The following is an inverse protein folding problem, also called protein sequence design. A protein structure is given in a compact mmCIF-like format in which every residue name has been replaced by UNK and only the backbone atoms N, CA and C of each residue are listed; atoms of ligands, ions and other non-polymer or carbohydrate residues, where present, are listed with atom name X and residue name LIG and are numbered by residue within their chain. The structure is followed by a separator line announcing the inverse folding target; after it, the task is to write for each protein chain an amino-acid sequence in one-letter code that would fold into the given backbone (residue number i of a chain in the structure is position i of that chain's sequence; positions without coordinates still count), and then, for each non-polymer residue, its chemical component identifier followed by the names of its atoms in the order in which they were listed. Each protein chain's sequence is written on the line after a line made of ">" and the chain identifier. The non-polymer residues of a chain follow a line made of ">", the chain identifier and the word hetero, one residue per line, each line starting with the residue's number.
data_IF_807259282383
#
_entry.id   IF_807259282383
#
_cell.length_a   1.000
_cell.length_b   1.000
_cell.length_c   1.000
_cell.angle_alpha   90.00
_cell.angle_beta   90.00
_cell.angle_gamma   90.00
#
_symmetry.space_group_name_H-M   'P 1'
#
loop_
_entity.id
_entity.type
_entity.pdbx_description
1 polymer ?
#
# COMPACT_ATOMS: atom_id res chain seq x y z
N UNK A 1 -2.05 9.47 7.74
CA UNK A 1 -1.78 8.07 6.45
C UNK A 1 -0.68 7.50 7.56
N UNK A 2 -0.35 6.61 7.97
CA UNK A 2 1.11 6.19 8.30
C UNK A 2 1.74 5.80 7.23
N UNK A 3 3.21 6.21 7.51
CA UNK A 3 4.29 5.94 6.46
C UNK A 3 3.77 4.31 5.81
N UNK A 4 3.66 3.32 6.70
CA UNK A 4 3.47 2.40 6.31
C UNK A 4 2.40 1.62 5.11
N UNK A 5 1.17 2.65 4.66
CA UNK A 5 0.35 2.65 4.22
C UNK A 5 0.93 3.55 2.43
N UNK A 6 2.30 3.86 2.54
CA UNK A 6 2.73 4.51 1.33
C UNK A 6 3.16 3.24 1.21
N UNK A 7 4.54 2.88 1.58
CA UNK A 7 5.01 1.33 1.30
C UNK A 7 3.84 0.24 0.69
N UNK A 8 2.83 0.22 1.36
CA UNK A 8 1.50 -0.77 0.86
C UNK A 8 1.23 -0.48 -0.74
N UNK A 9 1.07 1.06 -1.38
CA UNK A 9 0.60 1.54 -2.27
C UNK A 9 1.79 1.05 -3.11
N UNK A 10 2.95 1.37 -2.89
CA UNK A 10 4.45 0.94 -3.63
C UNK A 10 4.22 -0.33 -4.00
N UNK A 11 4.36 -1.07 -3.09
CA UNK A 11 4.67 -2.55 -3.16
C UNK A 11 3.04 -3.18 -4.46
N UNK A 12 1.85 -2.48 -3.84
CA UNK A 12 0.96 -2.80 -4.50
C UNK A 12 1.47 -2.53 -6.36
N UNK A 13 1.26 -1.34 -6.53
CA UNK A 13 1.82 -1.06 -7.60
C UNK A 13 3.01 -1.73 -8.28
N UNK A 14 4.29 -1.73 -7.52
CA UNK A 14 5.42 -1.94 -8.23
C UNK A 14 6.48 -3.03 -7.11
N UNK A 15 5.70 -4.26 -6.98
CA UNK A 15 6.21 -5.37 -6.33
C UNK A 15 7.63 -5.56 -6.64
N UNK A 16 8.32 -5.50 -8.00
CA UNK A 16 9.63 -5.65 -7.77
C UNK A 16 10.55 -4.47 -7.30
N UNK A 17 10.22 -3.52 -6.64
CA UNK A 17 10.92 -2.65 -5.99
C UNK A 17 11.68 -3.18 -4.56
N UNK A 18 10.73 -4.16 -4.18
CA UNK A 18 11.29 -4.90 -3.02
C UNK A 18 12.22 -5.89 -3.18
N UNK A 19 12.60 -6.11 -4.71
CA UNK A 19 13.39 -6.88 -5.33
C UNK A 19 14.91 -5.88 -5.28
N UNK A 20 14.75 -4.24 -5.68
CA UNK A 20 15.95 -3.54 -5.54
C UNK A 20 17.09 -3.81 -3.79
N UNK A 21 16.54 -3.87 -2.67
CA UNK A 21 16.67 -4.12 -1.43
C UNK A 21 17.38 -5.86 -0.99
N UNK A 22 17.77 -6.47 -2.46
CA UNK A 22 17.80 -8.03 -2.03
C UNK A 22 18.88 -7.95 -2.97
N UNK A 23 20.08 -8.51 -1.73
CA UNK A 23 20.94 -8.81 -2.57
C UNK A 23 21.11 -9.82 -4.39
N UNK A 24 20.46 -10.89 -3.54
CA UNK A 24 20.50 -12.03 -4.64
C UNK A 24 18.46 -11.92 -5.10
N UNK A 25 18.39 -10.97 -6.22
CA UNK A 25 16.77 -11.22 -6.34
C UNK A 25 16.85 -12.63 -7.33
N UNK A 26 15.93 -12.95 -6.96
CA UNK A 26 14.98 -13.97 -7.92
C UNK A 26 15.09 -13.58 -9.47
N UNK A 27 15.84 -14.68 -10.48
CA UNK A 27 15.25 -14.33 -11.73
C UNK A 27 14.00 -13.76 -12.59
N UNK A 28 12.94 -14.46 -11.54
CA UNK A 28 11.21 -14.11 -12.21
C UNK A 28 11.08 -12.56 -10.84
N UNK A 29 11.59 -12.18 -10.65
CA UNK A 29 11.67 -10.89 -9.38
C UNK A 29 10.44 -9.86 -10.16
N UNK A 30 10.18 -9.86 -11.34
CA UNK A 30 9.19 -9.27 -12.34
C UNK A 30 7.93 -9.57 -12.45
N UNK A 31 7.61 -11.08 -11.82
CA UNK A 31 6.54 -11.71 -12.24
C UNK A 31 5.73 -12.27 -10.67
N UNK A 32 6.75 -11.60 -9.58
CA UNK A 32 5.95 -11.59 -8.48
C UNK A 32 4.82 -10.82 -7.87
N UNK A 33 3.72 -11.39 -7.18
CA UNK A 33 2.21 -10.49 -6.87
C UNK A 33 2.90 -10.28 -5.50
N UNK A 34 2.36 -8.84 -5.11
CA UNK A 34 1.91 -8.54 -3.59
C UNK A 34 0.72 -9.03 -3.32
N UNK A 35 0.66 -9.51 -1.97
CA UNK A 35 -0.76 -9.37 -1.15
C UNK A 35 -0.53 -9.08 0.22
N UNK A 36 -1.40 -8.31 0.56
CA UNK A 36 -1.25 -8.25 2.13
C UNK A 36 -2.19 -9.33 2.77
N UNK A 37 -1.72 -10.03 3.49
CA UNK A 37 -2.30 -10.81 4.29
C UNK A 37 -2.81 -10.78 5.88
N UNK A 38 -3.97 -11.14 5.78
CA UNK A 38 -4.48 -10.89 7.30
C UNK A 38 -4.49 -12.33 8.18
N UNK A 39 -3.96 -12.42 8.97
CA UNK A 39 -4.30 -13.60 9.98
C UNK A 39 -5.41 -13.26 11.07
N UNK A 40 -6.47 -14.22 10.71
CA UNK A 40 -7.71 -14.10 11.12
C UNK A 40 -8.17 -14.90 12.75
N UNK A 41 -6.71 -15.22 13.20
CA UNK A 41 -7.16 -16.16 14.93
C UNK A 41 -6.45 -15.32 15.71
N UNK A 42 -5.43 -14.37 15.69
CA UNK A 42 -4.85 -13.28 16.74
C UNK A 42 -4.59 -12.17 15.14
N UNK A 43 -4.78 -10.95 15.62
CA UNK A 43 -5.03 -9.56 15.16
C UNK A 43 -3.31 -9.47 14.64
N UNK A 44 -3.00 -10.31 13.93
CA UNK A 44 -1.80 -10.50 13.25
C UNK A 44 -1.95 -9.50 11.65
N UNK A 45 -1.33 -9.33 11.54
CA UNK A 45 -1.01 -9.10 9.66
C UNK A 45 0.17 -8.36 9.58
N UNK A 46 0.50 -9.27 8.09
CA UNK A 46 1.53 -8.93 7.70
C UNK A 46 1.35 -7.83 6.89
N UNK A 47 2.52 -7.32 6.82
CA UNK A 47 3.13 -5.67 5.57
C UNK A 47 2.47 -6.33 4.51
N UNK A 48 3.20 -7.32 4.17
CA UNK A 48 3.51 -7.52 2.57
C UNK A 48 3.85 -9.24 2.43
N UNK A 49 3.33 -9.62 1.82
CA UNK A 49 3.70 -10.81 1.40
C UNK A 49 3.87 -10.83 -1.00
N UNK A 50 5.03 -11.80 -0.91
CA UNK A 50 5.27 -11.60 -2.68
C UNK A 50 5.15 -12.93 -2.89
N UNK A 51 4.14 -13.27 -3.60
CA UNK A 51 4.16 -15.01 -3.87
C UNK A 51 4.61 -14.52 -5.45
N UNK A 52 5.50 -15.89 -5.49
CA UNK A 52 6.00 -16.19 -7.07
C UNK A 52 5.11 -16.78 -7.72
N UNK A 53 5.43 -16.57 -9.50
CA UNK A 53 4.30 -17.58 -10.11
C UNK A 53 4.14 -18.68 -9.88
N UNK A 54 2.82 -19.02 -10.27
CA UNK A 54 2.08 -20.00 -10.07
C UNK A 54 2.83 -21.23 -10.79
N UNK A 55 3.75 -21.04 -11.97
CA UNK A 55 4.06 -21.67 -12.81
C UNK A 55 5.86 -21.96 -12.20
N UNK A 56 6.23 -21.41 -11.12
CA UNK A 56 7.87 -20.71 -10.43
C UNK A 56 8.02 -22.76 -10.66
N UNK A 57 9.50 -22.86 -10.71
CA UNK A 57 10.04 -24.74 -10.76
C UNK A 57 10.55 -24.67 -9.33
N UNK A 58 10.92 -23.56 -8.33
CA UNK A 58 11.15 -23.67 -7.16
C UNK A 58 10.85 -22.51 -6.35
N UNK A 59 9.24 -22.43 -6.01
CA UNK A 59 8.46 -21.60 -5.51
C UNK A 59 9.35 -20.70 -4.26
N UNK A 60 9.59 -19.60 -3.83
CA UNK A 60 9.94 -18.57 -3.29
C UNK A 60 8.99 -17.79 -2.58
N UNK A 61 8.93 -17.62 -1.36
CA UNK A 61 8.08 -16.52 -0.72
C UNK A 61 8.26 -15.22 -0.14
N UNK A 62 8.14 -14.02 -0.45
CA UNK A 62 9.00 -13.11 0.47
C UNK A 62 8.06 -12.39 1.30
N UNK A 63 8.77 -12.19 1.98
CA UNK A 63 7.80 -11.20 3.54
C UNK A 63 8.90 -9.69 3.18
N UNK A 64 7.71 -8.93 3.37
CA UNK A 64 7.96 -7.62 3.45
C UNK A 64 7.87 -7.00 5.09
N UNK A 65 8.24 -6.33 5.95
CA UNK A 65 7.79 -5.81 6.95
C UNK A 65 8.39 -4.27 7.04
N UNK A 66 7.56 -3.29 7.26
CA UNK A 66 7.98 -1.68 7.14
C UNK A 66 8.24 -0.96 8.46
N UNK A 67 9.18 -0.77 8.75
CA UNK A 67 8.69 -0.23 10.49
C UNK A 67 9.65 1.35 10.64
N UNK A 68 9.00 2.49 10.64
CA UNK A 68 8.77 3.74 10.84
C UNK A 68 8.71 4.28 12.79
N UNK A 69 8.33 3.51 13.43
CA UNK A 69 8.24 3.56 15.08
C UNK A 69 9.22 2.40 15.59
N UNK A 70 9.75 2.63 16.93
CA UNK A 70 10.51 1.78 17.29
C UNK A 70 9.21 0.66 18.08
N UNK A 71 9.38 -0.56 17.52
CA UNK A 71 8.43 -1.86 18.49
C UNK A 71 9.64 -2.97 19.20
N UNK A 72 9.51 -3.16 20.09
CA UNK A 72 10.69 -3.76 20.71
C UNK A 72 9.95 -5.35 20.69
N UNK A 73 8.89 -5.62 20.09
CA UNK A 73 7.85 -6.67 19.74
C UNK A 73 8.08 -7.48 18.28
N UNK A 74 8.75 -5.83 17.39
CA UNK A 74 9.16 -6.30 15.78
C UNK A 74 9.19 -7.86 15.60
N UNK A 75 10.36 -8.52 15.92
CA UNK A 75 10.80 -9.57 15.21
C UNK A 75 9.91 -10.47 16.35
N UNK A 76 9.17 -10.58 17.57
CA UNK A 76 8.12 -11.60 17.85
C UNK A 76 6.82 -11.97 16.70
N UNK A 77 6.76 -11.04 16.82
CA UNK A 77 5.57 -10.39 15.23
C UNK A 77 5.99 -10.80 14.17
N UNK A 78 6.93 -10.21 13.38
CA UNK A 78 7.35 -10.49 12.32
C UNK A 78 7.68 -12.43 12.00
N UNK A 79 8.31 -12.71 12.79
CA UNK A 79 8.95 -14.16 12.95
C UNK A 79 7.39 -15.43 13.72
N UNK A 80 6.36 -15.11 13.82
CA UNK A 80 5.38 -15.66 14.90
C UNK A 80 3.89 -16.05 13.24
N UNK A 81 4.61 -14.48 12.70
CA UNK A 81 3.34 -14.19 11.58
C UNK A 81 3.93 -15.03 10.19
N UNK A 82 4.65 -14.74 9.72
CA UNK A 82 5.44 -15.48 9.04
C UNK A 82 5.48 -17.49 9.13
N UNK A 83 5.97 -17.85 10.52
CA UNK A 83 5.60 -19.04 10.83
C UNK A 83 4.46 -19.19 10.38
N UNK A 84 3.37 -18.86 10.98
CA UNK A 84 1.81 -19.37 10.73
C UNK A 84 1.67 -19.15 9.24
N UNK A 85 2.24 -18.22 8.54
CA UNK A 85 1.79 -18.36 7.36
C UNK A 85 2.36 -19.27 6.23
N UNK A 86 3.19 -19.52 6.74
CA UNK A 86 4.73 -21.42 6.12
C UNK A 86 3.92 -22.14 6.62
N UNK A 87 2.94 -22.39 7.54
CA UNK A 87 2.89 -23.54 8.03
C UNK A 87 1.22 -24.00 7.87
N UNK A 88 0.21 -22.98 7.13
CA UNK A 88 -0.76 -22.87 6.37
C UNK A 88 -0.76 -23.44 4.86
N UNK A 89 0.53 -22.84 4.64
CA UNK A 89 0.54 -22.77 2.97
C UNK A 89 2.12 -24.09 2.67
N UNK A 90 2.66 -24.85 3.52
CA UNK A 90 3.70 -25.39 3.98
C UNK A 90 4.31 -26.39 2.98
N UNK A 91 3.23 -26.92 1.75
CA UNK A 91 3.18 -27.77 0.87
C UNK A 91 3.85 -26.61 -0.62
N UNK A 92 3.62 -25.36 -0.76
CA UNK A 92 3.36 -24.78 -1.95
C UNK A 92 4.86 -24.01 -2.17
N UNK A 93 5.72 -23.71 -0.98
CA UNK A 93 7.17 -23.00 -1.29
C UNK A 93 8.30 -23.95 -0.98
N UNK A 94 9.60 -23.69 -1.53
CA UNK A 94 10.63 -25.01 -1.29
C UNK A 94 11.05 -23.40 -0.28
N UNK A 95 11.29 -22.45 -0.69
CA UNK A 95 11.97 -21.48 0.59
C UNK A 95 10.91 -20.40 0.86
N UNK A 96 11.89 -19.56 1.69
CA UNK A 96 11.42 -18.02 1.83
C UNK A 96 12.52 -17.12 2.62
N UNK A 97 12.29 -15.60 1.89
CA UNK A 97 12.77 -14.46 2.53
C UNK A 97 11.88 -13.64 3.81
N UNK A 98 12.95 -12.71 4.29
CA UNK A 98 12.38 -11.88 5.02
C UNK A 98 12.98 -10.32 4.47
N UNK A 99 12.52 -9.24 4.39
CA UNK A 99 12.89 -7.87 4.00
C UNK A 99 12.36 -7.46 5.38
N UNK A 100 13.25 -6.26 6.31
CA UNK A 100 12.67 -5.88 7.08
C UNK A 100 13.35 -4.28 7.03
N UNK A 101 12.41 -3.23 5.87
CA UNK A 101 12.92 -1.97 6.25
C UNK A 101 12.47 -0.84 7.16
N UNK A 102 13.96 -0.44 7.57
CA UNK A 102 13.48 0.80 9.06
C UNK A 102 14.00 2.16 8.00
N UNK A 103 13.36 2.75 8.86
CA UNK A 103 13.44 4.34 8.36
C UNK A 103 14.89 4.46 8.67
N UNK A 104 15.58 4.40 10.16
CA UNK A 104 16.98 4.60 10.82
C UNK A 104 16.95 3.49 11.20
N UNK A 105 18.53 2.73 11.71
CA UNK A 105 19.04 1.77 12.53
C UNK A 105 18.45 2.08 13.79
N UNK A 106 18.13 3.39 14.23
CA UNK A 106 17.73 3.87 15.75
C UNK A 106 16.75 3.02 15.87
N UNK A 107 15.40 2.79 15.20
CA UNK A 107 14.19 1.95 15.27
C UNK A 107 14.66 0.33 15.56
N UNK A 108 15.46 -0.50 15.38
CA UNK A 108 15.78 -1.60 15.30
C UNK A 108 15.48 -1.77 16.59
N UNK A 109 14.62 -3.18 17.15
CA UNK A 109 14.73 -3.71 18.49
C UNK A 109 15.72 -3.83 19.49
N UNK A 110 16.18 -3.42 20.50
CA UNK A 110 17.14 -3.45 21.52
C UNK A 110 17.67 -4.98 21.78
N UNK A 111 16.96 -5.33 21.65
CA UNK A 111 17.31 -7.37 22.21
C UNK A 111 17.13 -8.43 20.86
N UNK A 112 18.28 -8.32 20.24
CA UNK A 112 18.24 -9.50 18.83
C UNK A 112 18.27 -10.94 19.32
N UNK A 113 18.82 -11.12 20.71
CA UNK A 113 19.55 -12.52 21.33
C UNK A 113 18.64 -13.55 20.88
N UNK A 114 17.76 -13.40 21.27
CA UNK A 114 16.25 -14.19 21.29
C UNK A 114 16.25 -15.09 19.47
N UNK A 115 16.59 -13.91 18.59
CA UNK A 115 16.32 -14.21 16.84
C UNK A 115 17.43 -14.28 16.24
N UNK A 116 18.93 -14.49 16.94
CA UNK A 116 20.06 -14.29 16.11
C UNK A 116 20.25 -15.39 15.20
N UNK A 117 19.64 -16.17 15.40
CA UNK A 117 19.92 -17.57 14.43
C UNK A 117 19.20 -16.80 13.45
N UNK A 118 18.12 -16.70 13.15
CA UNK A 118 17.60 -16.25 11.68
C UNK A 118 18.12 -14.71 11.13
N UNK A 119 18.27 -13.88 12.32
CA UNK A 119 19.27 -12.57 11.74
C UNK A 119 19.90 -12.23 11.22
N UNK A 120 21.25 -13.55 11.71
CA UNK A 120 22.70 -13.89 11.35
C UNK A 120 22.71 -15.02 10.20
N UNK A 121 21.31 -15.00 9.11
CA UNK A 121 21.34 -16.33 8.44
C UNK A 121 21.47 -14.87 7.22
N UNK A 122 21.33 -15.85 6.18
CA UNK A 122 21.14 -15.17 4.81
C UNK A 122 19.29 -15.07 4.44
N UNK A 123 18.53 -15.56 5.10
CA UNK A 123 17.09 -15.56 4.66
C UNK A 123 16.26 -14.25 5.05
N UNK A 124 17.47 -13.21 5.98
CA UNK A 124 16.50 -11.83 6.87
C UNK A 124 17.50 -11.11 6.23
N UNK A 125 17.00 -10.36 5.64
CA UNK A 125 17.63 -8.90 5.53
C UNK A 125 16.65 -7.62 6.23
N UNK A 126 17.75 -7.18 6.45
CA UNK A 126 17.61 -5.72 7.54
C UNK A 126 17.89 -4.47 6.59
N UNK A 127 17.21 -3.63 6.53
CA UNK A 127 17.59 -2.72 5.65
C UNK A 127 17.33 -0.84 5.92
N UNK A 128 18.44 -0.32 6.24
CA UNK A 128 18.11 0.56 7.21
C UNK A 128 18.29 1.95 5.73
N UNK A 129 16.99 2.51 5.45
CA UNK A 129 17.01 3.64 4.67
C UNK A 129 17.97 4.88 4.40
N UNK A 130 18.34 5.09 5.85
CA UNK A 130 18.93 6.40 6.03
C UNK A 130 20.32 5.86 6.01
N UNK A 131 20.91 5.07 5.22
CA UNK A 131 22.08 4.26 5.36
C UNK A 131 22.30 3.38 3.75
N UNK A 132 21.73 4.23 3.32
CA UNK A 132 21.16 3.39 1.49
C UNK A 132 22.15 4.63 0.68
N UNK A 133 22.79 5.80 1.55
CA UNK A 133 23.54 6.74 0.65
C UNK A 133 22.21 8.28 -0.04
N UNK A 134 23.45 8.42 -1.31
CA UNK A 134 22.50 9.44 -2.12
C UNK A 134 20.85 8.84 -3.02
N UNK A 135 20.10 9.57 -3.28
CA UNK A 135 19.14 9.59 -3.96
C UNK A 135 19.50 9.76 -5.45
N UNK A 136 20.51 10.78 -5.74
CA UNK A 136 21.05 10.71 -7.21
C UNK A 136 22.31 9.47 -7.40
N UNK A 137 22.35 8.96 -6.57
CA UNK A 137 23.24 7.61 -7.18
C UNK A 137 22.08 6.18 -7.16
N UNK A 138 20.85 6.45 -6.85
CA UNK A 138 19.85 4.98 -6.41
C UNK A 138 19.16 4.93 -7.98
N UNK A 139 18.69 3.85 -7.73
CA UNK A 139 17.64 3.56 -8.48
C UNK A 139 16.48 4.20 -8.34
N UNK A 140 15.69 4.67 -9.73
CA UNK A 140 14.24 5.47 -9.24
C UNK A 140 13.19 4.87 -8.03
N UNK A 141 13.39 3.65 -7.55
CA UNK A 141 12.51 2.94 -7.45
C UNK A 141 13.05 3.33 -5.50
N UNK A 142 14.39 3.11 -5.28
CA UNK A 142 14.84 3.20 -4.15
C UNK A 142 15.08 4.58 -3.59
N UNK A 143 14.68 5.75 -4.62
CA UNK A 143 14.69 6.94 -4.66
C UNK A 143 13.12 7.33 -4.11
N UNK A 144 12.26 6.52 -4.29
CA UNK A 144 10.70 7.04 -3.82
C UNK A 144 11.22 6.34 -2.47
N UNK A 145 11.64 5.33 -2.18
CA UNK A 145 11.70 5.08 -1.01
C UNK A 145 12.47 5.69 0.12
N UNK A 146 13.32 6.32 -0.15
CA UNK A 146 14.32 7.28 0.01
C UNK A 146 13.36 8.56 0.44
N UNK A 147 12.87 8.89 -0.51
CA UNK A 147 11.74 10.57 -0.36
C UNK A 147 10.90 10.24 0.77
N UNK A 148 10.75 8.83 1.28
CA UNK A 148 9.50 9.04 2.60
C UNK A 148 10.12 9.17 3.86
N UNK A 149 11.62 9.27 4.14
CA UNK A 149 12.01 9.59 5.17
C UNK A 149 12.79 10.96 5.17
N UNK A 150 13.43 11.55 4.01
CA UNK A 150 13.47 13.06 4.12
C UNK A 150 12.15 13.90 4.47
N UNK A 151 12.92 14.96 5.05
CA UNK A 151 11.96 16.22 5.86
C UNK A 151 12.32 17.47 4.92
N UNK A 152 11.20 17.97 5.21
CA UNK A 152 11.25 19.44 4.42
C UNK A 152 11.81 20.30 3.26
N UNK A 153 12.46 21.02 3.34
CA UNK A 153 13.33 21.68 1.92
C UNK A 153 13.75 20.22 1.28
N UNK A 154 14.63 19.04 2.32
CA UNK A 154 15.26 18.06 1.11
C UNK A 154 14.10 17.39 0.49
N UNK A 155 13.09 17.14 1.21
CA UNK A 155 12.42 16.03 0.68
C UNK A 155 11.40 16.82 -0.82
N UNK A 156 11.08 18.15 -1.29
CA UNK A 156 10.84 18.73 -1.83
C UNK A 156 12.17 18.77 -3.52
N UNK A 157 13.01 18.78 -2.67
CA UNK A 157 14.24 18.87 -3.57
C UNK A 157 14.40 17.30 -4.34
N UNK A 158 14.34 16.92 -3.38
CA UNK A 158 14.49 14.73 -3.28
C UNK A 158 12.61 14.82 -4.81
N UNK A 159 12.07 15.31 -4.40
CA UNK A 159 11.03 14.96 -4.99
C UNK A 159 11.15 15.47 -6.45
N UNK A 160 11.82 16.76 -6.48
CA UNK A 160 11.90 17.36 -8.11
C UNK A 160 13.26 16.54 -8.66
N UNK A 161 13.75 16.07 -8.14
CA UNK A 161 15.33 15.21 -8.69
C UNK A 161 14.21 14.05 -9.76
N UNK A 162 13.68 12.81 -8.48
CA UNK A 162 12.61 12.11 -8.76
C UNK A 162 11.72 12.39 -10.04
N UNK A 163 11.29 13.53 -9.98
CA UNK A 163 10.17 13.46 -11.21
C UNK A 163 10.91 14.19 -12.37
N UNK A 164 11.94 14.75 -12.33
CA UNK A 164 12.92 14.77 -13.33
C UNK A 164 12.93 13.92 -13.92
N UNK A 165 13.68 12.56 -13.53
CA UNK A 165 14.27 11.59 -13.95
C UNK A 165 12.65 10.16 -14.39
N UNK A 166 11.51 10.39 -13.48
CA UNK A 166 10.88 9.94 -13.83
C UNK A 166 10.01 10.05 -15.13
N UNK A 167 10.18 11.60 -15.48
CA UNK A 167 9.36 12.18 -17.05
C UNK A 167 10.60 11.60 -17.94
N UNK A 168 11.91 11.44 -17.66
CA UNK A 168 12.98 10.94 -18.62
C UNK A 168 12.68 9.44 -19.23
N UNK A 169 12.03 8.80 -18.27
CA UNK A 169 11.61 7.75 -18.39
C UNK A 169 10.15 7.26 -19.20
N UNK A 170 9.68 8.20 -18.89
CA UNK A 170 7.82 8.56 -19.49
C UNK A 170 6.88 7.71 -18.39
N UNK A 171 7.52 7.43 -17.27
CA UNK A 171 7.01 6.73 -15.98
C UNK A 171 5.37 7.78 -15.05
N UNK A 172 4.96 7.96 -15.78
CA UNK A 172 3.63 8.58 -15.15
C UNK A 172 3.40 7.85 -14.06
N UNK A 173 3.13 7.00 -13.78
CA UNK A 173 2.79 6.13 -12.17
C UNK A 173 3.79 6.26 -11.19
N UNK A 174 5.23 6.61 -11.28
CA UNK A 174 5.74 7.12 -10.81
C UNK A 174 6.10 8.50 -10.06
N UNK A 175 4.93 9.10 -11.15
CA UNK A 175 5.18 10.97 -11.09
C UNK A 175 3.84 10.91 -10.05
N UNK A 176 3.28 10.37 -10.34
CA UNK A 176 1.66 10.42 -9.38
C UNK A 176 2.08 9.41 -7.71
N UNK A 177 3.07 8.64 -7.57
CA UNK A 177 3.71 7.82 -6.25
C UNK A 177 4.56 9.46 -5.79
N UNK A 178 4.91 9.91 -6.02
CA UNK A 178 5.91 11.19 -5.91
C UNK A 178 5.20 12.31 -5.26
N UNK A 179 4.13 12.81 -6.03
CA UNK A 179 3.37 13.71 -5.49
C UNK A 179 2.30 13.38 -4.50
N UNK A 180 1.87 11.93 -4.38
CA UNK A 180 1.57 11.37 -3.19
C UNK A 180 2.02 11.62 -1.84
N UNK A 181 3.54 10.92 -2.15
CA UNK A 181 4.11 10.84 -0.94
C UNK A 181 4.62 12.31 -0.84
N UNK A 182 4.64 13.53 -1.56
CA UNK A 182 4.83 15.22 -0.81
C UNK A 182 3.31 15.48 -0.06
N UNK A 183 2.35 15.53 -0.74
CA UNK A 183 0.88 15.52 -0.49
C UNK A 183 0.72 15.10 1.45
N UNK A 184 1.22 13.68 1.55
CA UNK A 184 0.94 13.23 2.95
C UNK A 184 2.22 13.65 3.89
N UNK A 185 3.06 13.80 3.14
CA UNK A 185 4.55 14.82 4.10
C UNK A 185 4.00 16.38 4.66
N UNK A 186 3.32 17.16 3.56
CA UNK A 186 3.31 18.34 3.92
C UNK A 186 1.72 18.30 3.95
N UNK A 187 1.21 18.34 5.23
CA UNK A 187 -0.36 18.21 5.42
C UNK A 187 -0.86 19.50 5.71
N UNK A 188 0.31 20.61 5.76
CA UNK A 188 0.10 22.11 6.27
C UNK A 188 -0.18 23.06 4.66
N UNK A 189 0.28 22.24 3.93
CA UNK A 189 -0.06 22.79 2.34
C UNK A 189 -0.83 22.31 1.43
N UNK A 190 -1.84 23.01 0.58
CA UNK A 190 -3.15 22.44 -0.23
C UNK A 190 -1.89 21.85 -1.18
N UNK A 191 -2.77 20.58 -1.98
CA UNK A 191 -2.57 19.84 -2.84
C UNK A 191 -1.93 21.34 -4.30
N UNK A 192 -2.81 22.21 -4.18
CA UNK A 192 -2.58 23.04 -5.25
C UNK A 192 -0.96 23.45 -4.94
N UNK A 193 -0.92 24.25 -3.88
CA UNK A 193 1.11 25.06 -3.71
C UNK A 193 1.78 23.80 -3.69
N UNK A 194 2.00 22.48 -3.22
CA UNK A 194 2.44 21.45 -3.87
C UNK A 194 2.58 21.28 -4.93
N UNK A 195 1.71 21.03 -6.00
CA UNK A 195 2.31 20.98 -7.18
C UNK A 195 3.09 22.10 -7.79
N UNK A 196 2.16 23.06 -7.30
CA UNK A 196 3.19 24.79 -7.93
C UNK A 196 4.83 24.61 -7.29
N UNK A 197 5.09 23.78 -5.76
CA UNK A 197 5.82 24.03 -5.30
C UNK A 197 6.91 22.79 -6.21
N UNK A 198 6.64 21.63 -6.61
CA UNK A 198 7.18 20.73 -7.44
C UNK A 198 7.37 21.37 -9.14
N UNK A 199 6.56 22.12 -9.76
CA UNK A 199 6.99 22.63 -10.63
C UNK A 199 6.17 21.57 -12.00
N UNK A 200 5.15 21.27 -11.42
CA UNK A 200 3.91 20.50 -12.37
C UNK A 200 3.20 21.49 -12.70
N UNK A 201 2.67 21.02 -13.82
CA UNK A 201 1.61 21.85 -14.62
C UNK A 201 0.16 21.10 -13.80
N UNK A 202 -1.08 22.63 -13.72
CA UNK A 202 -1.83 22.56 -13.32
C UNK A 202 -3.24 21.16 -13.61
N UNK A 203 -2.72 20.65 -14.68
CA UNK A 203 -3.58 19.42 -15.15
C UNK A 203 -3.04 18.60 -13.82
N UNK A 204 -4.33 18.23 -12.95
CA UNK A 204 -4.36 17.26 -12.20
C UNK A 204 -4.04 16.16 -12.98
N UNK A 205 -2.72 15.03 -12.12
CA UNK A 205 -2.28 13.83 -12.83
C UNK A 205 -3.63 12.48 -12.80
N UNK A 206 -3.87 12.07 -13.70
CA UNK A 206 -4.82 11.35 -13.49
C UNK A 206 -5.48 10.43 -12.51
N UNK A 207 -4.05 9.60 -11.71
CA UNK A 207 -4.55 9.00 -10.29
C UNK A 207 -4.74 10.26 -9.66
N UNK A 208 -4.40 11.13 -9.75
CA UNK A 208 -5.51 11.98 -8.68
C UNK A 208 -6.78 12.48 -8.80
N UNK A 209 -7.27 12.20 -9.81
CA UNK A 209 -8.42 12.29 -10.23
C UNK A 209 -9.55 10.88 -9.81
N UNK A 210 -8.35 10.02 -10.20
CA UNK A 210 -8.92 8.41 -10.04
C UNK A 210 -9.07 8.14 -8.51
N UNK A 211 -8.22 8.77 -7.67
CA UNK A 211 -8.48 8.41 -5.88
C UNK A 211 -8.82 9.53 -5.52
N UNK A 212 -9.16 10.64 -6.17
CA UNK A 212 -10.51 11.55 -5.28
C UNK A 212 -12.14 11.12 -6.10
N UNK A 213 -12.26 10.61 -7.00
CA UNK A 213 -12.75 9.26 -7.26
C UNK A 213 -13.42 8.29 -6.76
N UNK A 214 -12.23 7.83 -6.66
CA UNK A 214 -12.56 6.48 -5.73
C UNK A 214 -12.45 7.02 -4.16
N UNK A 215 -12.10 8.45 -3.43
CA UNK A 215 -12.58 8.32 -2.28
C UNK A 215 -13.82 9.11 -2.12
N UNK A 216 -14.49 9.87 -3.38
CA UNK A 216 -15.57 10.24 -3.11
C UNK A 216 -16.74 9.05 -3.42
N UNK A 217 -16.36 7.79 -4.17
CA UNK A 217 -17.52 6.33 -4.20
C UNK A 217 -17.13 6.47 -2.73
N UNK A 218 -16.35 5.75 -2.42
CA UNK A 218 -16.55 5.19 -0.86
C UNK A 218 -16.98 5.69 0.28
N UNK A 219 -16.77 7.16 0.15
CA UNK A 219 -17.48 7.87 1.25
C UNK A 219 -19.06 8.00 0.46
N UNK A 220 -19.32 8.30 -0.07
CA UNK A 220 -20.72 7.94 -0.85
C UNK A 220 -21.07 6.88 -1.43
N UNK A 221 -20.56 5.88 -0.68
CA UNK A 221 -20.88 4.90 -0.87
C UNK A 221 -21.35 4.48 1.10
N UNK A 222 -20.23 4.57 1.97
CA UNK A 222 -20.45 4.59 3.52
C UNK A 222 -21.77 5.72 3.28
N UNK A 223 -22.39 6.71 3.22
CA UNK A 223 -23.15 7.42 3.35
C UNK A 223 -24.28 7.34 3.18
N UNK A 224 -24.25 6.30 1.90
CA UNK A 224 -25.65 5.49 1.15
C UNK A 224 -26.04 4.16 1.81
N UNK A 225 -25.10 3.52 1.99
CA UNK A 225 -25.55 2.45 3.03
C UNK A 225 -26.05 2.96 4.24
N UNK A 226 -25.30 3.68 5.11
CA UNK A 226 -25.49 4.45 6.72
C UNK A 226 -27.50 4.87 6.22
N UNK A 227 -27.61 5.47 5.45
CA UNK A 227 -28.96 5.89 5.26
C UNK A 227 -30.12 4.93 4.99
N UNK A 228 -29.40 4.31 4.06
CA UNK A 228 -30.70 2.99 3.55
C UNK A 228 -30.81 2.04 4.80
N UNK A 229 -29.95 1.88 5.94
CA UNK A 229 -29.59 0.55 6.75
C UNK A 229 -31.12 1.83 7.61
N UNK A 230 -30.87 2.98 8.29
CA UNK A 230 -31.71 3.77 9.02
C UNK A 230 -33.00 3.85 8.49
N UNK A 231 -33.26 3.96 6.92
CA UNK A 231 -34.87 4.11 6.31
C UNK A 231 -35.46 2.83 6.29
N UNK A 232 -34.70 1.58 5.78
CA UNK A 232 -35.42 0.82 5.70
C UNK A 232 -35.43 -0.58 6.41
N UNK A 233 -34.09 -0.49 7.89
CA UNK A 233 -33.68 -0.99 8.67
C UNK A 233 -32.71 -2.34 8.22
N UNK A 234 -33.42 -3.72 8.38
CA UNK A 234 -32.78 -4.81 8.09
C UNK A 234 -32.71 -5.21 6.20
N UNK A 235 -31.49 -4.82 5.58
CA UNK A 235 -31.28 -5.19 4.13
C UNK A 235 -30.42 -6.42 3.88
N UNK A 236 -31.20 -7.46 2.62
CA UNK A 236 -30.90 -8.67 2.61
C UNK A 236 -29.28 -8.02 1.96
N UNK A 237 -28.02 -9.28 2.37
CA UNK A 237 -27.01 -8.84 1.82
C UNK A 237 -26.60 -9.16 0.43
N UNK A 238 -27.53 -9.54 -0.34
CA UNK A 238 -27.55 -9.86 -1.42
C UNK A 238 -28.08 -8.86 -2.37
N UNK A 239 -28.32 -7.75 -2.14
CA UNK A 239 -29.23 -6.32 -2.33
C UNK A 239 -27.84 -5.44 -1.64
N UNK A 240 -27.26 -5.33 -0.61
CA UNK A 240 -26.22 -4.54 0.16
C UNK A 240 -24.64 -4.87 -1.09
N UNK A 241 -24.36 -6.10 -1.64
CA UNK A 241 -23.48 -6.67 -2.45
C UNK A 241 -24.07 -5.81 -3.94
N UNK A 242 -24.98 -5.86 -4.54
CA UNK A 242 -25.74 -4.78 -5.83
C UNK A 242 -24.73 -3.44 -5.43
N UNK A 243 -25.54 -3.06 -4.47
CA UNK A 243 -25.04 -0.97 -4.34
C UNK A 243 -23.38 -0.95 -3.89
N UNK A 244 -22.95 -1.92 -3.18
CA UNK A 244 -21.53 -1.85 -3.47
C UNK A 244 -21.11 -1.70 -4.54
N UNK A 245 -21.70 -2.60 -5.69
CA UNK A 245 -21.21 -2.30 -7.09
C UNK A 245 -21.71 -1.21 -7.99
N UNK A 246 -22.21 -0.38 -7.34
CA UNK A 246 -22.89 1.11 -7.74
C UNK A 246 -21.56 1.48 -8.11
N UNK A 247 -21.75 2.42 -9.54
CA UNK A 247 -20.56 3.23 -10.44
C UNK A 247 -20.90 4.95 -9.09
N UNK A 248 -19.81 5.61 -9.12
CA UNK A 248 -20.71 6.81 -8.27
C UNK A 248 -21.59 7.22 -8.38
N UNK A 249 -21.61 7.78 -10.04
CA UNK A 249 -22.89 8.58 -10.48
C UNK A 249 -24.24 7.88 -9.77
N UNK A 250 -24.09 6.39 -9.99
CA UNK A 250 -25.62 5.45 -9.33
C UNK A 250 -25.53 5.74 -7.73
N UNK A 251 -24.74 5.71 -7.15
CA UNK A 251 -24.81 5.85 -5.60
C UNK A 251 -25.43 7.35 -5.50
N UNK A 252 -24.85 8.30 -6.18
CA UNK A 252 -25.36 9.61 -5.97
C UNK A 252 -27.13 9.93 -6.06
N UNK A 253 -27.30 8.75 -7.57
CA UNK A 253 -28.59 9.04 -7.86
C UNK A 253 -29.08 8.14 -7.00
N UNK A 254 -28.73 7.37 -6.08
CA UNK A 254 -29.77 6.28 -5.32
C UNK A 254 -29.58 7.31 -4.10
N UNK A 255 -28.63 8.03 -3.56
CA UNK A 255 -28.89 9.42 -2.38
C UNK A 255 -30.12 10.17 -2.72
N UNK A 256 -30.14 10.45 -3.81
CA UNK A 256 -31.33 11.41 -4.42
C UNK A 256 -32.64 10.93 -3.46
N UNK A 257 -32.87 9.55 -4.50
CA UNK A 257 -33.84 8.83 -4.46
C UNK A 257 -34.43 7.89 -2.83
N UNK A 258 -33.34 7.35 -2.32
CA UNK A 258 -33.70 6.73 -1.47
C UNK A 258 -34.31 7.42 0.13
N UNK A 259 -34.50 8.20 -0.01
CA UNK A 259 -35.40 8.98 0.84
C UNK A 259 -36.80 8.97 0.99
N UNK A 260 -37.18 8.49 -0.33
CA UNK A 260 -38.59 8.34 -1.01
C UNK A 260 -38.92 6.54 -0.48
N UNK A 261 -38.08 5.65 -0.15
CA UNK A 261 -38.17 4.67 -0.74
C UNK A 261 -38.74 4.06 1.10
N UNK A 262 -39.67 3.34 1.34
CA UNK A 262 -40.59 3.07 2.13
C UNK A 262 -40.60 1.29 2.35
N UNK A 263 -39.86 0.64 1.84
CA UNK A 263 -39.99 -0.96 2.21
C UNK A 263 -38.76 -1.17 0.91
N UNK A 264 -38.54 -2.30 1.56
CA UNK A 264 -36.98 -3.09 1.23
C UNK A 264 -37.12 -3.61 -1.21
N UNK A 265 -38.85 -3.07 -1.11
CA UNK A 265 -38.84 -4.35 -2.44
C UNK A 265 -38.90 -2.43 -3.47
N UNK A 266 -38.75 -1.36 -3.41
CA UNK A 266 -38.54 0.07 -3.52
C UNK A 266 -37.19 -0.10 -4.04
N UNK A 267 -35.95 -0.25 -2.60
CA UNK A 267 -34.64 -0.51 -3.03
C UNK A 267 -34.41 -1.56 -3.98
N UNK A 268 -34.97 -2.64 -4.12
CA UNK A 268 -34.58 -3.52 -5.33
C UNK A 268 -35.33 -3.62 -6.59
N UNK A 269 -36.58 -2.72 -6.58
CA UNK A 269 -37.21 -1.93 -7.81
C UNK A 269 -36.04 -1.08 -8.55
N UNK A 270 -35.54 -0.32 -7.49
CA UNK A 270 -34.69 0.50 -8.52
C UNK A 270 -33.19 -0.21 -8.73
N UNK A 271 -32.73 -1.02 -7.69
CA UNK A 271 -31.66 -1.58 -8.63
C UNK A 271 -31.72 -2.21 -9.96
N UNK A 272 -33.42 -2.72 -9.74
CA UNK A 272 -33.03 -3.57 -11.33
C UNK A 272 -33.17 -2.67 -12.30
N UNK A 273 -33.35 -1.39 -12.64
CA UNK A 273 -33.23 -0.30 -13.67
C UNK A 273 -32.25 0.55 -13.80
N UNK A 274 -30.72 -0.33 -13.05
CA UNK A 274 -29.47 0.32 -13.20
C UNK A 274 -28.74 -0.83 -13.70
#
# INVERSE_FOLDING_TARGET
>A
MRRDSIFYKLFKQFPSLLFELVDEPPAEADSYQFESVEVKETAFRIDGVFLPPANAVSPVVFFAEVQFQKDENLYFRFFSELSLFLHRHSIRYDDWYGVIIFGSRSLEPSNLKIHRSLLAGDQVSRVYLDELGDVQQQPLGLGLMLLTIKEDTEAIETAKFLLAEARKQSEAAIIDLITTIIVYKFKKFSRKEIITMLGLDLEEPRAIQEAKEEGRGEEALSIALRLLKRRLGNIPDELLSQVQRLSLVQIEDLCDVLLDFVTVADLEGWLQQQ
#
